data_IF_649315721488
#
_entry.id   IF_649315721488
#
_cell.length_a   1.000
_cell.length_b   1.000
_cell.length_c   1.000
_cell.angle_alpha   90.00
_cell.angle_beta   90.00
_cell.angle_gamma   90.00
#
_symmetry.space_group_name_H-M   'P 1'
#
loop_
_entity.id
_entity.type
_entity.pdbx_description
1 polymer ?
#
# COMPACT_ATOMS: atom_id res chain seq x y z
N UNK A 1 -6.43 17.69 -18.72
CA UNK A 1 -6.52 17.49 -17.56
C UNK A 1 -7.01 16.09 -17.09
N UNK A 2 -6.08 14.97 -16.83
CA UNK A 2 -6.62 13.60 -16.87
C UNK A 2 -6.61 12.98 -15.52
N UNK A 3 -8.30 12.74 -14.95
CA UNK A 3 -8.07 12.44 -13.82
C UNK A 3 -7.80 11.59 -13.28
N UNK A 4 -6.48 11.55 -12.79
CA UNK A 4 -5.90 10.28 -12.46
C UNK A 4 -6.87 9.42 -10.72
N UNK A 5 -7.63 8.41 -11.42
CA UNK A 5 -8.02 8.12 -10.53
C UNK A 5 -7.53 6.52 -9.83
N UNK A 6 -6.43 7.02 -8.69
CA UNK A 6 -6.11 6.63 -7.53
C UNK A 6 -6.91 4.84 -7.45
N UNK A 7 -7.81 4.64 -7.33
CA UNK A 7 -8.77 3.88 -6.98
C UNK A 7 -8.81 2.58 -7.82
N UNK A 8 -8.27 2.68 -9.01
CA UNK A 8 -7.98 1.81 -9.90
C UNK A 8 -6.85 1.30 -9.59
N UNK A 9 -5.66 1.54 -9.56
CA UNK A 9 -4.55 1.12 -9.49
C UNK A 9 -4.44 -0.62 -8.44
N UNK A 10 -5.08 -0.44 -7.98
CA UNK A 10 -5.06 -1.91 -7.31
C UNK A 10 -5.11 -2.99 -8.31
N UNK A 11 -5.92 -2.82 -9.17
CA UNK A 11 -6.16 -4.01 -9.97
C UNK A 11 -4.86 -4.01 -10.89
N UNK A 12 -4.21 -3.24 -11.32
CA UNK A 12 -3.00 -3.09 -11.74
C UNK A 12 -1.73 -3.78 -11.07
N UNK A 13 -1.82 -3.47 -9.88
CA UNK A 13 -0.86 -3.88 -9.19
C UNK A 13 -1.42 -5.44 -8.52
N UNK A 14 -2.10 -5.98 -8.47
CA UNK A 14 -2.51 -7.20 -8.50
C UNK A 14 -2.32 -7.96 -9.53
N UNK A 15 -2.25 -7.49 -10.91
CA UNK A 15 -1.63 -8.15 -12.09
C UNK A 15 -0.30 -8.46 -11.88
N UNK A 16 0.22 -7.45 -11.68
CA UNK A 16 1.94 -6.87 -11.42
C UNK A 16 2.49 -7.90 -10.83
N UNK A 17 1.90 -8.01 -9.91
CA UNK A 17 2.36 -9.14 -8.33
C UNK A 17 2.00 -10.51 -8.68
N UNK A 18 1.11 -10.65 -9.59
CA UNK A 18 0.73 -12.10 -10.20
C UNK A 18 2.33 -12.35 -11.32
N UNK A 19 2.12 -11.10 -11.97
CA UNK A 19 3.42 -11.70 -13.37
C UNK A 19 4.59 -11.51 -12.65
N UNK A 20 5.15 -10.63 -11.21
CA UNK A 20 6.00 -11.02 -10.73
C UNK A 20 6.37 -12.32 -9.96
N UNK A 21 5.29 -12.66 -9.50
CA UNK A 21 5.23 -14.09 -8.45
C UNK A 21 4.46 -15.24 -9.09
N UNK A 22 3.96 -15.39 -10.63
CA UNK A 22 3.18 -16.24 -10.96
C UNK A 22 1.84 -16.70 -9.79
N UNK A 23 1.90 -15.90 -8.67
CA UNK A 23 0.22 -15.94 -8.30
C UNK A 23 0.11 -14.72 -7.64
N UNK A 24 -1.61 -15.00 -7.21
CA UNK A 24 -2.13 -14.03 -6.62
C UNK A 24 -1.90 -13.86 -5.18
N UNK A 25 -1.60 -13.00 -4.34
CA UNK A 25 -1.35 -12.74 -3.03
C UNK A 25 -2.55 -13.30 -2.42
N UNK A 26 -2.59 -14.03 -1.23
CA UNK A 26 -3.19 -14.50 -0.31
C UNK A 26 -4.03 -13.27 0.48
N UNK A 27 -3.38 -12.60 0.93
CA UNK A 27 -4.18 -11.44 1.62
C UNK A 27 -3.25 -9.59 1.05
N UNK A 28 -4.17 -8.88 0.66
CA UNK A 28 -3.85 -7.67 0.48
C UNK A 28 -4.07 -6.44 1.58
N UNK A 29 -3.06 -5.54 2.26
CA UNK A 29 -3.36 -4.83 3.55
C UNK A 29 -3.02 -3.23 2.80
N UNK A 30 -4.87 -2.94 1.96
CA UNK A 30 -4.72 -1.70 1.21
C UNK A 30 -5.04 -0.79 2.13
N UNK A 31 -4.60 0.68 2.01
CA UNK A 31 -5.26 2.05 2.32
C UNK A 31 -6.77 2.18 2.33
N UNK A 32 -7.77 3.13 2.76
CA UNK A 32 -9.23 3.01 2.65
C UNK A 32 -9.42 3.27 1.41
N UNK A 33 -8.82 4.16 0.86
CA UNK A 33 -9.22 4.25 -0.38
C UNK A 33 -9.07 3.83 -1.70
N UNK A 34 -8.28 2.80 -1.24
CA UNK A 34 -8.50 1.32 -2.40
C UNK A 34 -9.48 0.67 -1.71
N UNK A 35 -10.64 0.61 -0.77
CA UNK A 35 -11.52 -0.24 0.01
C UNK A 35 -12.82 -0.07 -0.62
N UNK A 36 -12.64 0.38 -1.99
CA UNK A 36 -13.68 0.61 -2.72
C UNK A 36 -14.49 -1.23 -2.82
N UNK A 37 -15.79 -0.98 -3.45
CA UNK A 37 -16.91 -2.19 -3.78
C UNK A 37 -16.41 -2.33 -4.68
N UNK A 38 -15.69 -1.60 -5.84
CA UNK A 38 -15.47 -3.18 -7.22
C UNK A 38 -14.18 -3.26 -6.65
N UNK A 39 -12.95 -3.19 -5.97
CA UNK A 39 -11.19 -3.77 -5.75
C UNK A 39 -12.14 -4.27 -4.52
N UNK A 40 -13.19 -5.02 -3.93
CA UNK A 40 -13.57 -5.70 -3.13
C UNK A 40 -14.24 -6.95 -4.06
N UNK A 41 -15.08 -6.66 -4.78
CA UNK A 41 -15.65 -7.57 -5.54
C UNK A 41 -14.57 -8.23 -6.62
N UNK A 42 -13.36 -7.60 -7.36
CA UNK A 42 -12.13 -7.98 -8.15
C UNK A 42 -11.07 -9.17 -6.53
N UNK A 43 -10.92 -8.70 -5.24
CA UNK A 43 -9.86 -9.07 -4.80
C UNK A 43 -10.67 -10.79 -4.43
N UNK A 44 -12.57 -10.75 -3.64
CA UNK A 44 -12.97 -11.87 -3.75
C UNK A 44 -13.22 -12.42 -4.96
N UNK A 45 -13.48 -12.27 -6.19
CA UNK A 45 -13.18 -13.17 -7.37
C UNK A 45 -11.60 -13.89 -7.83
N UNK A 46 -10.88 -13.18 -7.40
CA UNK A 46 -9.49 -13.35 -7.07
C UNK A 46 -8.96 -14.57 -6.38
N UNK A 47 -9.73 -14.93 -5.48
CA UNK A 47 -9.75 -15.55 -3.65
C UNK A 47 -9.03 -14.76 -2.50
N UNK A 48 -8.78 -13.34 -3.06
CA UNK A 48 -7.29 -12.47 -2.43
C UNK A 48 -8.33 -11.60 -0.97
N UNK A 49 -7.66 -12.15 0.07
CA UNK A 49 -8.29 -11.62 1.23
C UNK A 49 -7.96 -10.47 1.27
N UNK A 50 -9.10 -9.07 1.51
CA UNK A 50 -8.73 -7.80 1.91
C UNK A 50 -8.54 -7.63 3.39
N UNK A 51 -7.41 -7.10 3.90
CA UNK A 51 -7.47 -6.57 5.11
C UNK A 51 -8.21 -5.29 5.41
N UNK A 52 -8.52 -5.10 6.79
CA UNK A 52 -9.55 -3.92 7.70
C UNK A 52 -11.23 -4.12 7.64
N UNK A 53 -11.65 -3.41 8.50
CA UNK A 53 -12.97 -3.66 8.50
C UNK A 53 -14.14 -3.80 7.57
N UNK A 54 -14.89 -4.31 7.55
CA UNK A 54 -16.29 -4.33 6.75
C UNK A 54 -16.54 -3.38 6.32
N UNK A 55 -17.03 -3.05 4.80
CA UNK A 55 -17.45 -1.73 4.47
C UNK A 55 -18.87 -1.82 5.00
N UNK A 56 -19.89 -1.49 6.33
CA UNK A 56 -20.60 -0.78 6.97
C UNK A 56 -20.83 -1.10 8.42
N UNK A 57 -21.57 -1.22 9.62
CA UNK A 57 -21.91 -1.88 10.59
C UNK A 57 -21.43 -2.96 10.86
N UNK A 58 -20.46 -2.96 11.81
CA UNK A 58 -19.56 -3.75 12.44
C UNK A 58 -20.37 -4.92 12.75
N UNK A 59 -20.43 -6.43 12.96
CA UNK A 59 -21.77 -7.10 13.57
C UNK A 59 -21.26 -6.93 14.95
N UNK A 60 -22.11 -7.35 15.26
CA UNK A 60 -22.06 -7.23 17.41
C UNK A 60 -21.59 -8.61 17.84
N UNK A 61 -21.26 -9.76 17.32
CA UNK A 61 -20.19 -10.66 17.52
C UNK A 61 -19.08 -10.67 16.74
N UNK A 62 -18.19 -10.42 17.00
CA UNK A 62 -17.25 -10.29 16.31
C UNK A 62 -16.39 -11.61 16.54
N UNK A 63 -15.88 -12.29 15.97
CA UNK A 63 -15.11 -13.44 16.72
C UNK A 63 -13.64 -13.23 17.15
N UNK A 64 -13.02 -13.96 18.23
CA UNK A 64 -12.03 -13.22 18.86
C UNK A 64 -10.55 -13.72 18.06
N UNK A 65 -10.82 -14.62 17.13
CA UNK A 65 -9.72 -14.65 16.00
C UNK A 65 -9.94 -13.57 14.77
N UNK A 66 -10.84 -13.02 14.10
CA UNK A 66 -10.82 -11.77 13.36
C UNK A 66 -10.52 -10.58 14.32
N UNK A 67 -10.47 -10.62 15.21
CA UNK A 67 -9.89 -9.26 16.43
C UNK A 67 -8.65 -9.16 16.24
N UNK A 68 -7.77 -10.90 16.33
CA UNK A 68 -6.33 -10.73 16.72
C UNK A 68 -6.21 -10.57 14.99
N UNK A 69 -6.83 -11.29 13.81
CA UNK A 69 -6.13 -11.42 12.80
C UNK A 69 -6.33 -9.77 12.37
N UNK A 70 -6.97 -8.39 12.59
CA UNK A 70 -7.04 -7.35 12.26
C UNK A 70 -5.98 -6.46 13.30
N UNK A 71 -5.80 -6.86 14.27
CA UNK A 71 -4.59 -5.89 15.59
C UNK A 71 -3.35 -6.39 14.44
N UNK A 72 -2.98 -7.68 14.41
CA UNK A 72 -2.09 -7.75 13.28
C UNK A 72 -1.80 -7.27 11.85
N UNK A 73 -2.89 -6.86 11.32
CA UNK A 73 -3.02 -6.37 10.18
C UNK A 73 -2.72 -5.11 10.02
N UNK A 74 -3.37 -3.79 11.08
CA UNK A 74 -3.49 -3.01 11.87
C UNK A 74 -1.78 -2.43 11.93
N UNK A 75 -0.95 -3.46 12.95
CA UNK A 75 0.24 -3.36 13.46
C UNK A 75 1.46 -3.32 12.20
N UNK A 76 1.41 -4.00 11.02
CA UNK A 76 2.26 -4.44 9.79
C UNK A 76 1.49 -3.16 9.26
N UNK A 77 0.18 -2.76 8.71
CA UNK A 77 0.27 -1.22 8.05
C UNK A 77 1.22 -0.53 8.97
N UNK A 78 0.92 -0.04 10.08
CA UNK A 78 1.72 0.83 11.08
C UNK A 78 3.00 0.95 10.53
N UNK A 79 3.92 -0.38 10.20
CA UNK A 79 4.96 -0.63 10.22
C UNK A 79 5.59 -0.24 8.87
N UNK A 80 4.48 -0.36 7.54
CA UNK A 80 4.72 0.22 6.91
C UNK A 80 4.80 1.56 6.32
N UNK A 81 3.41 2.28 7.02
CA UNK A 81 3.45 3.64 6.37
C UNK A 81 4.58 4.39 7.73
N UNK A 82 5.06 3.66 8.08
CA UNK A 82 6.19 4.53 9.39
C UNK A 82 7.31 4.39 8.22
N UNK A 83 7.68 3.52 7.90
CA UNK A 83 8.74 3.26 6.90
C UNK A 83 8.45 4.40 5.18
N UNK A 84 7.41 4.37 5.05
CA UNK A 84 7.35 5.18 3.95
C UNK A 84 7.35 6.84 4.53
N UNK A 85 6.38 6.93 6.08
CA UNK A 85 6.86 8.47 6.62
C UNK A 85 8.48 8.73 6.76
N UNK A 86 9.20 7.74 7.32
CA UNK A 86 10.70 8.01 6.97
C UNK A 86 10.91 8.59 5.78
N UNK A 87 10.89 7.78 4.68
CA UNK A 87 10.90 8.05 3.41
C UNK A 87 10.92 9.31 2.75
N UNK A 88 9.38 9.76 3.36
CA UNK A 88 8.96 11.27 2.48
C UNK A 88 9.40 12.11 3.62
N UNK A 89 10.11 12.29 4.78
CA UNK A 89 10.44 13.17 5.72
C UNK A 89 11.99 12.84 5.94
N UNK A 90 12.47 11.86 6.72
CA UNK A 90 13.72 11.55 6.71
C UNK A 90 14.56 11.67 5.47
N UNK A 91 14.29 11.22 4.09
CA UNK A 91 15.35 10.80 2.88
C UNK A 91 14.53 12.44 2.46
N UNK A 92 13.71 13.33 2.74
CA UNK A 92 13.01 14.27 1.96
C UNK A 92 12.67 14.40 0.68
N UNK A 93 12.20 12.86 0.26
CA UNK A 93 11.28 12.65 -1.13
C UNK A 93 9.98 13.66 -1.12
N UNK A 94 9.51 14.08 -0.04
CA UNK A 94 8.46 14.78 -0.38
C UNK A 94 9.11 16.38 -0.63
N UNK A 95 9.76 16.67 -0.73
CA UNK A 95 10.89 17.94 -1.34
C UNK A 95 10.89 17.87 -2.95
N UNK A 96 11.16 16.68 -3.67
CA UNK A 96 11.30 15.59 -5.11
C UNK A 96 10.56 16.90 -5.86
N UNK A 97 11.14 17.85 -6.27
CA UNK A 97 10.00 19.10 -7.16
C UNK A 97 10.15 18.63 -8.64
N UNK A 98 11.32 17.45 -8.97
CA UNK A 98 11.21 16.91 -9.88
C UNK A 98 10.07 16.59 -11.26
N UNK A 99 9.65 17.47 -12.07
CA UNK A 99 8.16 16.60 -13.14
C UNK A 99 8.87 16.38 -14.11
N UNK A 100 10.27 15.34 -14.46
CA UNK A 100 10.41 14.31 -15.65
C UNK A 100 10.57 13.20 -14.52
N UNK A 101 9.95 12.28 -15.16
CA UNK A 101 10.34 10.72 -14.41
C UNK A 101 12.22 10.36 -14.51
N UNK A 102 12.45 10.35 -15.26
CA UNK A 102 14.06 10.24 -15.70
C UNK A 102 14.66 11.15 -14.42
N UNK A 103 14.31 12.47 -13.90
CA UNK A 103 14.69 13.30 -13.13
C UNK A 103 14.63 13.00 -11.62
N UNK A 104 12.88 12.50 -11.59
CA UNK A 104 12.56 12.11 -10.59
C UNK A 104 13.41 10.78 -9.96
N UNK A 105 13.47 9.77 -10.83
CA UNK A 105 14.29 8.92 -9.86
C UNK A 105 15.64 9.21 -9.51
N UNK A 106 16.47 9.40 -10.34
CA UNK A 106 18.00 10.29 -10.18
C UNK A 106 17.82 10.84 -8.58
N UNK A 107 16.64 11.62 -8.60
CA UNK A 107 16.78 12.53 -7.47
C UNK A 107 16.39 11.59 -6.44
N UNK A 108 15.25 10.77 -6.42
CA UNK A 108 15.07 9.84 -5.58
C UNK A 108 16.61 9.09 -5.01
N UNK A 109 16.84 8.62 -5.99
CA UNK A 109 18.56 7.26 -5.75
C UNK A 109 19.77 8.41 -4.74
N UNK A 110 19.86 9.46 -5.71
CA UNK A 110 20.42 10.01 -4.59
C UNK A 110 20.05 10.36 -3.53
N UNK A 111 19.15 10.90 -3.13
CA UNK A 111 18.79 11.00 -1.35
C UNK A 111 18.52 9.94 -1.01
N UNK A 112 18.24 8.95 -1.12
CA UNK A 112 18.16 7.70 -0.48
C UNK A 112 19.85 7.05 -0.14
N UNK A 113 20.51 7.32 -0.88
CA UNK A 113 21.88 7.08 -1.38
C UNK A 113 22.91 8.29 -0.11
N UNK A 114 22.63 9.76 -0.12
CA UNK A 114 23.34 10.28 0.53
C UNK A 114 23.19 10.14 1.90
N UNK A 115 22.00 9.63 2.43
CA UNK A 115 21.73 9.31 4.10
C UNK A 115 22.22 7.90 4.57
N UNK A 116 22.47 7.31 3.69
CA UNK A 116 22.88 5.55 4.10
C UNK A 116 24.69 5.83 4.18
N UNK A 117 25.29 6.58 3.36
CA UNK A 117 26.97 7.24 3.72
C UNK A 117 26.84 8.34 5.04
N UNK A 118 26.27 8.64 5.48
CA UNK A 118 26.07 9.92 6.76
C UNK A 118 25.76 9.35 7.97
N UNK A 119 25.70 7.54 8.29
CA UNK A 119 25.62 6.71 8.97
C UNK A 119 26.51 5.71 9.20
N UNK A 120 27.55 6.10 9.27
CA UNK A 120 29.32 5.65 9.53
C UNK A 120 29.73 6.70 10.33
#
# INVERSE_FOLDING_TARGET
>A
MVNYNKSVDLKAQVEDFKNYTGHYPESVHADQIYRTRENRKICKEKGIRMSGPPLGRPSKNIDKEQKKQTQLDERLRNHIEGKFGQAKRGFSLGKVMAKLSETSTTAIELRSAARSQLLF
#
